data_IF_366281065822
#
_entry.id   IF_366281065822
#
_cell.length_a   1.000
_cell.length_b   1.000
_cell.length_c   1.000
_cell.angle_alpha   90.00
_cell.angle_beta   90.00
_cell.angle_gamma   90.00
#
_symmetry.space_group_name_H-M   'P 1'
#
loop_
_entity.id
_entity.type
_entity.pdbx_description
1 polymer ?
#
# COMPACT_ATOMS: atom_id res chain seq x y z
N UNK A 1 -3.42 -2.79 -11.70
CA UNK A 1 -3.45 -1.32 -12.49
C UNK A 1 -4.69 -0.58 -11.49
N UNK A 2 -4.57 0.25 -11.84
CA UNK A 2 -6.19 1.25 -10.46
C UNK A 2 -6.61 1.80 -11.55
N UNK A 3 -7.80 1.58 -11.96
CA UNK A 3 -9.38 2.38 -13.15
C UNK A 3 -10.06 2.82 -12.27
N UNK A 4 -10.63 2.21 -10.95
CA UNK A 4 -12.10 2.82 -10.81
C UNK A 4 -11.88 3.28 -9.74
N UNK A 5 -12.72 3.68 -8.67
CA UNK A 5 -12.67 4.45 -7.43
C UNK A 5 -13.01 3.17 -6.54
N UNK A 6 -13.54 1.88 -6.99
CA UNK A 6 -14.11 1.06 -6.06
C UNK A 6 -12.57 0.08 -6.04
N UNK A 7 -11.77 0.67 -6.83
CA UNK A 7 -10.61 -0.12 -6.67
C UNK A 7 -9.11 0.37 -5.60
N UNK A 8 -9.68 1.33 -6.25
CA UNK A 8 -9.01 2.52 -5.05
C UNK A 8 -9.41 2.01 -3.81
N UNK A 9 -10.16 1.50 -3.58
CA UNK A 9 -10.85 1.59 -2.21
C UNK A 9 -10.72 0.61 -1.68
N UNK A 10 -10.80 -0.21 -2.69
CA UNK A 10 -9.74 -2.03 -2.12
C UNK A 10 -8.46 -1.94 -2.06
N UNK A 11 -7.89 -1.02 -2.90
CA UNK A 11 -6.10 -1.14 -2.32
C UNK A 11 -5.87 -0.10 -1.24
N UNK A 12 -6.53 1.00 -0.96
CA UNK A 12 -6.50 1.41 0.17
C UNK A 12 -6.88 0.17 1.44
N UNK A 13 -7.72 -0.32 1.10
CA UNK A 13 -8.08 -2.18 2.07
C UNK A 13 -7.06 -3.20 2.19
N UNK A 14 -6.74 -3.11 1.46
CA UNK A 14 -5.46 -3.82 1.09
C UNK A 14 -4.01 -3.55 1.96
N UNK A 15 -3.78 -2.25 1.80
CA UNK A 15 -2.61 -1.07 2.29
C UNK A 15 -3.05 -1.60 4.23
N UNK A 16 -4.01 -1.00 4.48
CA UNK A 16 -4.46 -1.44 5.86
C UNK A 16 -4.31 -2.78 6.80
N UNK A 17 -4.55 -3.89 5.96
CA UNK A 17 -4.34 -5.22 6.31
C UNK A 17 -2.96 -5.32 5.99
N UNK A 18 -1.97 -4.93 5.34
CA UNK A 18 -0.33 -4.71 5.31
C UNK A 18 0.09 -4.18 6.70
N UNK A 19 -0.25 -3.67 6.94
CA UNK A 19 0.00 -2.08 8.40
C UNK A 19 -0.07 -3.50 9.31
N UNK A 20 -1.66 -4.03 9.70
CA UNK A 20 -1.87 -4.78 10.97
C UNK A 20 -1.01 -5.97 10.60
N UNK A 21 -0.36 -6.59 9.21
CA UNK A 21 0.43 -7.48 9.87
C UNK A 21 1.80 -7.23 10.05
N UNK A 22 2.32 -6.11 9.23
CA UNK A 22 3.57 -5.40 10.41
C UNK A 22 3.43 -4.94 11.55
N UNK A 23 2.24 -4.75 12.24
CA UNK A 23 2.13 -4.17 13.53
C UNK A 23 1.91 -5.95 14.35
N UNK A 24 1.30 -6.77 13.98
CA UNK A 24 1.51 -8.11 14.60
C UNK A 24 3.08 -8.95 14.60
N UNK A 25 4.00 -8.77 13.61
CA UNK A 25 5.60 -8.64 13.69
C UNK A 25 5.95 -8.19 14.89
N UNK A 26 5.41 -6.86 14.46
CA UNK A 26 6.29 -5.60 15.54
C UNK A 26 6.11 -6.23 17.06
N UNK A 27 4.84 -6.26 17.29
CA UNK A 27 4.09 -6.43 18.76
C UNK A 27 4.87 -8.51 19.03
N UNK A 28 4.75 -9.41 18.35
CA UNK A 28 5.04 -10.53 18.68
C UNK A 28 6.27 -10.97 18.02
N UNK A 29 7.30 -10.62 17.44
CA UNK A 29 8.36 -11.12 16.58
C UNK A 29 9.40 -9.92 17.36
N UNK A 30 9.69 -8.97 16.38
CA UNK A 30 10.39 -8.13 16.83
C UNK A 30 11.45 -8.11 18.29
N UNK A 31 10.64 -8.43 19.22
CA UNK A 31 11.33 -7.84 20.81
C UNK A 31 11.87 -9.55 21.19
N UNK A 32 11.87 -10.68 20.11
CA UNK A 32 12.17 -11.99 21.12
C UNK A 32 13.13 -12.26 19.92
N UNK A 33 13.25 -12.29 18.46
CA UNK A 33 14.63 -12.17 17.16
C UNK A 33 14.07 -10.76 16.25
N UNK A 34 14.74 -9.74 16.24
CA UNK A 34 14.51 -8.32 15.49
C UNK A 34 15.28 -9.10 14.05
N UNK A 35 15.84 -10.11 13.69
CA UNK A 35 16.63 -11.02 12.49
C UNK A 35 15.72 -11.09 11.40
N UNK A 36 14.39 -12.18 12.15
CA UNK A 36 13.21 -12.75 11.69
C UNK A 36 11.96 -12.24 11.52
N UNK A 37 11.98 -10.89 12.39
CA UNK A 37 11.34 -9.63 12.38
C UNK A 37 11.68 -9.09 10.80
N UNK A 38 12.90 -8.37 10.45
CA UNK A 38 13.08 -8.21 9.25
C UNK A 38 12.41 -8.69 8.44
N UNK A 39 12.80 -9.77 8.12
CA UNK A 39 13.12 -10.90 6.51
C UNK A 39 11.42 -10.75 6.73
N UNK A 40 10.66 -11.47 7.84
CA UNK A 40 9.28 -11.27 7.55
C UNK A 40 8.64 -9.43 7.12
N UNK A 41 8.86 -8.99 6.96
CA UNK A 41 8.30 -7.37 7.05
C UNK A 41 8.68 -6.83 5.70
N UNK A 42 9.76 -7.60 4.90
CA UNK A 42 10.30 -7.71 3.62
C UNK A 42 9.25 -7.66 2.70
N UNK A 43 8.03 -8.85 2.79
CA UNK A 43 7.06 -9.24 2.10
C UNK A 43 6.57 -7.56 2.05
N UNK A 44 5.56 -7.88 3.30
CA UNK A 44 4.58 -6.51 3.53
C UNK A 44 4.93 -5.05 3.28
N UNK A 45 6.26 -5.04 3.01
CA UNK A 45 6.69 -3.64 2.79
C UNK A 45 6.66 -3.23 1.63
N UNK A 46 7.01 -4.42 0.90
CA UNK A 46 7.28 -4.39 -0.74
C UNK A 46 5.80 -4.46 -1.26
N UNK A 47 5.08 -4.92 -0.99
CA UNK A 47 3.62 -5.21 -1.06
C UNK A 47 2.73 -3.43 -0.79
N UNK A 48 3.32 -2.79 0.05
CA UNK A 48 2.73 -1.48 0.55
C UNK A 48 3.43 -0.32 -0.03
N UNK A 49 4.34 -0.76 -0.80
CA UNK A 49 5.02 0.07 -1.68
C UNK A 49 4.50 -0.04 -3.10
N UNK A 50 3.95 -1.70 -3.76
CA UNK A 50 3.40 -1.85 -5.06
C UNK A 50 1.75 -0.74 -4.79
N UNK A 51 1.51 -0.99 -3.65
CA UNK A 51 -0.01 -0.31 -3.74
C UNK A 51 0.16 1.18 -3.50
N UNK A 52 0.97 1.72 -3.05
CA UNK A 52 1.27 3.19 -3.14
C UNK A 52 1.52 3.43 -4.26
N UNK A 53 2.38 2.97 -5.42
CA UNK A 53 2.72 3.77 -6.17
C UNK A 53 1.16 3.02 -7.62
N UNK A 54 0.58 2.12 -7.03
CA UNK A 54 -0.73 2.47 -8.00
C UNK A 54 -1.81 3.66 -7.88
N UNK A 55 -1.51 3.81 -6.60
CA UNK A 55 -2.79 4.83 -6.18
C UNK A 55 -2.35 6.14 -6.65
N UNK A 56 -0.95 6.38 -6.45
CA UNK A 56 -0.29 7.87 -6.71
C UNK A 56 -0.30 7.92 -8.47
N UNK A 57 -0.49 6.30 -9.27
CA UNK A 57 -0.73 7.01 -10.41
C UNK A 57 -2.07 7.08 -11.30
N UNK A 58 -2.93 6.37 -10.18
CA UNK A 58 -4.42 6.46 -10.54
C UNK A 58 -4.69 7.96 -10.28
N UNK A 59 -4.17 8.21 -9.02
CA UNK A 59 -4.78 10.15 -8.54
C UNK A 59 -4.20 10.74 -10.01
N UNK A 60 -2.58 10.82 -10.10
CA UNK A 60 -1.92 11.57 -11.54
C UNK A 60 -2.75 11.22 -12.58
N UNK A 61 -3.31 10.44 -13.01
CA UNK A 61 -4.61 10.13 -14.03
C UNK A 61 -5.65 11.09 -13.95
N UNK A 62 -6.06 11.12 -12.66
CA UNK A 62 -7.66 11.87 -12.59
C UNK A 62 -7.13 13.44 -12.36
N UNK A 63 -6.26 13.86 -11.97
CA UNK A 63 -5.33 15.28 -12.05
C UNK A 63 -5.34 15.29 -13.47
N UNK A 64 -4.90 15.08 -14.40
CA UNK A 64 -4.60 15.11 -15.51
C UNK A 64 -6.00 15.21 -16.91
N UNK A 65 -6.78 14.30 -16.71
CA UNK A 65 -8.06 14.14 -16.95
C UNK A 65 -9.01 14.95 -16.72
N UNK A 66 -8.67 15.83 -15.14
CA UNK A 66 -9.60 16.94 -15.17
C UNK A 66 -8.94 18.21 -15.26
N UNK A 67 -7.32 18.16 -15.46
CA UNK A 67 -7.14 19.69 -16.32
C UNK A 67 -7.80 19.50 -17.95
N UNK A 68 -7.48 18.74 -18.60
CA UNK A 68 -7.61 18.70 -20.10
C UNK A 68 -9.29 18.72 -20.19
N UNK A 69 -10.12 18.51 -19.18
CA UNK A 69 -11.75 18.86 -19.42
C UNK A 69 -11.64 20.62 -19.29
N UNK A 70 -10.99 21.27 -18.54
CA UNK A 70 -10.90 22.57 -18.43
C UNK A 70 -10.60 23.46 -19.20
N UNK A 71 -9.70 22.82 -20.06
CA UNK A 71 -9.21 23.44 -21.27
C UNK A 71 -9.63 23.68 -22.75
#
# INVERSE_FOLDING_TARGET
MIETAEQLYQAIEQMGRMQRILESYRNEILTQNPRNFAVLAEGPLEQLRQLQQQIDEYIRRLEASRTSANT
#
